data_IF_033570569892
#
_entry.id   IF_033570569892
#
_cell.length_a   1.000
_cell.length_b   1.000
_cell.length_c   1.000
_cell.angle_alpha   90.00
_cell.angle_beta   90.00
_cell.angle_gamma   90.00
#
_symmetry.space_group_name_H-M   'P 1'
#
loop_
_entity.id
_entity.type
_entity.pdbx_description
1 polymer ?
#
# COMPACT_ATOMS: atom_id res chain seq x y z
N UNK A 1 5.78 -36.79 -37.29
CA UNK A 1 4.72 -35.88 -38.43
C UNK A 1 3.16 -36.49 -37.76
N UNK A 2 2.97 -35.05 -37.27
CA UNK A 2 1.18 -34.88 -37.11
C UNK A 2 0.99 -33.54 -37.53
N UNK A 3 0.35 -32.72 -38.57
CA UNK A 3 0.37 -31.30 -38.41
C UNK A 3 -0.87 -30.88 -37.84
N UNK A 4 -1.03 -29.31 -37.46
CA UNK A 4 -2.04 -28.83 -37.06
C UNK A 4 -2.06 -27.62 -38.28
N UNK A 5 -3.82 -27.40 -38.73
CA UNK A 5 -4.54 -26.70 -39.70
C UNK A 5 -4.56 -25.36 -38.89
N UNK A 6 -4.54 -24.40 -39.10
CA UNK A 6 -4.80 -23.08 -38.42
C UNK A 6 -6.18 -22.54 -39.42
N UNK A 7 -7.10 -22.05 -38.52
CA UNK A 7 -8.36 -21.40 -38.72
C UNK A 7 -8.11 -20.01 -38.01
N UNK A 8 -8.30 -18.66 -38.72
CA UNK A 8 -7.97 -17.65 -38.71
C UNK A 8 -9.36 -17.10 -39.30
N UNK A 9 -10.52 -17.07 -38.16
CA UNK A 9 -11.72 -15.69 -38.24
C UNK A 9 -11.61 -14.24 -38.58
N UNK A 10 -11.46 -13.70 -39.71
CA UNK A 10 -11.51 -12.27 -39.90
C UNK A 10 -12.75 -12.05 -40.19
N UNK A 11 -13.15 -11.14 -39.43
CA UNK A 11 -14.23 -9.64 -39.24
C UNK A 11 -13.83 -8.74 -39.92
N UNK A 12 -14.31 -8.32 -41.24
CA UNK A 12 -13.72 -7.36 -41.96
C UNK A 12 -15.07 -6.12 -41.08
N UNK A 13 -14.21 -4.97 -41.02
CA UNK A 13 -15.08 -3.36 -41.00
C UNK A 13 -14.48 -2.86 -42.46
N UNK A 14 -15.47 -2.63 -43.35
CA UNK A 14 -15.35 -1.96 -44.77
C UNK A 14 -15.40 -0.08 -44.15
N UNK A 15 -14.15 0.50 -44.07
CA UNK A 15 -13.87 2.16 -44.13
C UNK A 15 -13.85 2.26 -45.86
N UNK A 16 -14.89 3.20 -45.59
CA UNK A 16 -15.31 4.37 -46.96
C UNK A 16 -14.53 5.17 -46.92
N UNK A 17 -13.45 5.64 -47.94
CA UNK A 17 -12.75 7.17 -48.06
C UNK A 17 -14.42 7.93 -48.69
N UNK A 18 -14.06 8.89 -48.28
CA UNK A 18 -15.00 10.19 -49.24
C UNK A 18 -13.88 11.11 -49.28
N UNK A 19 -13.20 11.38 -50.51
CA UNK A 19 -12.90 12.63 -51.07
C UNK A 19 -13.49 13.70 -51.19
N UNK A 20 -13.65 14.69 -50.60
CA UNK A 20 -14.14 16.39 -50.99
C UNK A 20 -13.06 17.24 -51.56
N UNK A 21 -13.13 17.73 -52.93
CA UNK A 21 -12.28 18.74 -53.30
C UNK A 21 -12.30 20.08 -52.68
N UNK A 22 -11.68 20.85 -52.49
CA UNK A 22 -11.31 22.02 -52.48
C UNK A 22 -11.38 23.28 -52.90
N UNK A 23 -12.81 24.07 -53.14
CA UNK A 23 -12.74 24.81 -54.01
C UNK A 23 -13.26 26.07 -53.18
N UNK A 24 -12.61 27.16 -53.58
CA UNK A 24 -12.62 28.86 -53.12
C UNK A 24 -13.36 29.47 -52.97
N UNK A 25 -12.86 30.60 -51.63
CA UNK A 25 -13.62 31.11 -50.55
C UNK A 25 -14.63 32.22 -52.17
N UNK A 26 -15.26 32.55 -51.67
CA UNK A 26 -15.13 34.37 -51.60
C UNK A 26 -15.57 35.10 -49.99
N UNK A 27 -14.47 36.14 -50.08
CA UNK A 27 -14.74 36.38 -48.78
C UNK A 27 -16.01 37.77 -48.77
N UNK A 28 -17.08 37.01 -47.67
CA UNK A 28 -17.84 37.68 -46.55
C UNK A 28 -17.83 37.59 -45.13
N UNK A 29 -16.59 38.29 -44.37
CA UNK A 29 -16.55 38.60 -42.84
C UNK A 29 -17.77 39.25 -42.39
N UNK A 30 -18.79 38.62 -42.60
CA UNK A 30 -20.15 38.78 -41.48
C UNK A 30 -19.68 38.91 -40.58
N UNK A 31 -19.23 39.94 -39.81
CA UNK A 31 -18.96 40.33 -38.40
C UNK A 31 -20.65 40.16 -37.58
N UNK A 32 -20.78 38.69 -37.69
CA UNK A 32 -21.47 38.67 -36.17
C UNK A 32 -21.33 38.95 -34.86
N UNK A 33 -21.45 40.28 -34.33
CA UNK A 33 -21.53 40.76 -33.49
C UNK A 33 -22.34 40.00 -32.59
N UNK A 34 -21.90 38.65 -31.91
CA UNK A 34 -23.26 38.31 -30.64
C UNK A 34 -22.82 39.92 -29.76
N UNK A 35 -24.01 40.19 -30.39
CA UNK A 35 -25.10 41.22 -29.24
C UNK A 35 -25.02 40.32 -27.96
N UNK A 36 -24.10 40.17 -27.19
CA UNK A 36 -24.63 40.30 -25.43
C UNK A 36 -26.55 40.85 -25.53
N UNK A 37 -27.25 39.54 -25.49
CA UNK A 37 -28.43 39.75 -25.50
C UNK A 37 -27.78 39.63 -23.72
N UNK A 38 -28.49 40.33 -23.12
CA UNK A 38 -28.73 40.70 -21.64
C UNK A 38 -29.48 39.65 -21.66
N UNK A 39 -28.81 38.48 -20.95
CA UNK A 39 -29.43 37.41 -20.49
C UNK A 39 -30.78 38.51 -19.73
N UNK A 40 -32.00 37.96 -19.91
CA UNK A 40 -33.40 38.47 -19.09
C UNK A 40 -32.71 37.04 -17.77
N UNK A 41 -31.79 37.69 -17.58
CA UNK A 41 -31.91 36.96 -15.75
C UNK A 41 -32.81 37.25 -14.65
N UNK A 42 -33.94 37.93 -15.31
CA UNK A 42 -35.20 38.13 -14.57
C UNK A 42 -35.68 36.72 -13.86
N UNK A 43 -35.57 36.66 -12.71
CA UNK A 43 -36.64 35.20 -12.23
C UNK A 43 -36.10 33.75 -12.25
N UNK A 44 -34.30 33.72 -11.81
CA UNK A 44 -33.79 32.43 -10.43
C UNK A 44 -33.85 33.66 -9.58
N UNK A 45 -34.78 34.20 -8.82
CA UNK A 45 -34.11 34.42 -7.42
C UNK A 45 -33.74 33.20 -6.10
N UNK A 46 -32.66 33.27 -6.40
CA UNK A 46 -32.09 31.75 -5.67
C UNK A 46 -32.66 32.58 -3.81
N UNK A 47 -32.83 31.30 -3.10
CA UNK A 47 -33.40 31.33 -1.28
C UNK A 47 -32.35 32.72 -1.24
N UNK A 48 -32.49 33.23 -0.06
CA UNK A 48 -31.65 33.95 0.94
C UNK A 48 -30.71 32.52 1.76
N UNK A 49 -29.26 32.68 1.84
CA UNK A 49 -28.71 31.98 2.49
C UNK A 49 -28.69 32.08 3.61
N UNK A 50 -28.37 31.24 4.54
CA UNK A 50 -28.37 31.50 5.88
C UNK A 50 -26.85 30.90 6.10
N UNK A 51 -26.00 32.11 6.67
CA UNK A 51 -24.60 30.93 7.19
C UNK A 51 -24.68 30.69 8.42
N UNK A 52 -24.38 29.14 8.85
CA UNK A 52 -24.26 29.06 9.93
C UNK A 52 -22.81 28.38 10.60
N UNK A 53 -21.71 28.32 11.87
CA UNK A 53 -20.61 27.99 12.10
C UNK A 53 -21.07 26.62 12.66
N UNK A 54 -21.77 26.30 13.38
CA UNK A 54 -22.21 25.03 14.24
C UNK A 54 -22.29 24.10 13.73
N UNK A 55 -22.92 23.80 12.86
CA UNK A 55 -23.03 22.59 12.11
C UNK A 55 -21.84 22.32 11.74
N UNK A 56 -20.28 23.07 11.10
CA UNK A 56 -18.86 22.63 10.40
C UNK A 56 -18.57 21.42 11.14
N UNK A 57 -18.65 21.65 12.50
CA UNK A 57 -18.55 20.37 13.18
C UNK A 57 -17.93 19.04 12.93
N UNK A 58 -19.35 18.63 12.10
CA UNK A 58 -19.30 17.11 11.07
C UNK A 58 -18.67 17.55 9.90
N UNK A 59 -17.84 18.58 9.23
CA UNK A 59 -16.93 18.64 8.67
C UNK A 59 -15.84 18.03 8.97
N UNK A 60 -15.39 18.56 9.78
CA UNK A 60 -14.11 18.55 10.93
C UNK A 60 -13.95 16.85 10.60
N UNK A 61 -14.75 16.57 11.22
CA UNK A 61 -15.04 14.63 11.61
C UNK A 61 -14.77 14.26 10.11
N UNK A 62 -15.08 14.55 9.27
CA UNK A 62 -14.86 14.01 8.01
C UNK A 62 -13.41 13.98 7.72
N UNK A 63 -12.58 15.17 7.90
CA UNK A 63 -11.21 15.31 7.12
C UNK A 63 -10.15 14.24 8.04
N UNK A 64 -9.91 13.07 7.46
CA UNK A 64 -8.94 12.34 7.70
C UNK A 64 -7.62 13.10 8.22
N UNK A 65 -6.97 12.30 9.35
CA UNK A 65 -5.70 12.81 10.36
C UNK A 65 -4.46 12.55 9.17
N UNK A 66 -3.73 13.64 8.64
CA UNK A 66 -2.60 13.88 8.20
C UNK A 66 -1.70 12.41 8.82
N UNK A 67 -1.22 12.52 9.95
CA UNK A 67 -0.81 11.74 11.05
C UNK A 67 -0.77 10.90 11.95
N UNK A 68 -0.44 9.14 11.89
CA UNK A 68 -0.69 8.29 12.24
C UNK A 68 -0.75 8.65 14.04
N UNK A 69 -1.72 8.82 14.75
CA UNK A 69 -2.47 8.39 16.12
C UNK A 69 -1.10 7.58 16.65
N UNK A 70 -0.74 7.71 18.03
CA UNK A 70 0.59 7.37 19.11
C UNK A 70 -1.02 6.61 19.65
N UNK A 71 -0.56 4.84 20.07
CA UNK A 71 -1.58 3.92 20.40
C UNK A 71 -1.65 4.39 22.09
N UNK A 72 -3.21 4.66 22.13
CA UNK A 72 -3.45 4.67 23.74
C UNK A 72 -2.78 3.33 24.61
N UNK A 73 -2.71 3.77 25.91
CA UNK A 73 -2.07 2.88 26.90
C UNK A 73 -3.43 2.59 27.24
N UNK A 74 -2.81 1.19 27.90
CA UNK A 74 -4.31 -0.12 28.35
C UNK A 74 -3.07 -0.60 29.47
N UNK A 75 -4.30 -0.88 30.38
CA UNK A 75 -4.09 -1.50 32.05
C UNK A 75 -3.40 -3.06 31.76
N UNK A 76 -3.68 -3.63 30.74
CA UNK A 76 -3.35 -4.84 30.56
C UNK A 76 -2.99 -5.27 29.04
N UNK A 77 -1.64 -5.81 29.23
CA UNK A 77 -1.21 -6.08 27.78
C UNK A 77 -1.29 -8.14 27.50
N UNK A 78 -1.39 -8.65 26.72
CA UNK A 78 -1.86 -7.87 24.93
C UNK A 78 -3.35 -7.71 25.55
N UNK A 79 -3.53 -6.09 24.33
CA UNK A 79 -5.08 -6.28 24.28
C UNK A 79 -5.61 -7.27 23.01
N UNK A 80 -6.62 -7.16 23.85
CA UNK A 80 -8.07 -8.63 22.93
C UNK A 80 -7.50 -8.56 21.18
N UNK A 81 -6.65 -7.96 20.68
CA UNK A 81 -6.28 -7.86 19.06
C UNK A 81 -4.86 -8.38 19.18
N UNK A 82 -4.35 -8.97 20.30
CA UNK A 82 -2.72 -9.54 20.65
C UNK A 82 -2.01 -8.60 20.42
N UNK A 83 -2.01 -6.95 20.56
CA UNK A 83 -1.29 -6.60 20.52
C UNK A 83 -0.22 -5.92 21.47
N UNK A 84 0.75 -5.94 21.66
CA UNK A 84 1.88 -5.71 22.71
C UNK A 84 2.77 -4.37 22.29
N UNK A 85 2.77 -3.36 23.03
CA UNK A 85 4.17 -1.96 23.01
C UNK A 85 5.22 -2.69 23.11
N UNK A 86 6.40 -1.98 22.22
CA UNK A 86 7.66 -2.28 22.55
C UNK A 86 8.39 -2.39 24.36
N UNK A 87 8.89 -2.86 24.58
CA UNK A 87 9.50 -2.99 26.15
C UNK A 87 10.20 -2.01 26.61
N UNK A 88 10.02 -0.66 27.42
CA UNK A 88 10.70 0.31 27.67
C UNK A 88 11.60 -0.22 28.85
N UNK A 89 12.77 -0.31 29.04
CA UNK A 89 13.94 0.20 28.43
C UNK A 89 14.34 -0.79 27.35
N UNK A 90 14.43 -0.52 26.13
CA UNK A 90 15.07 -1.39 25.16
C UNK A 90 16.14 -2.14 25.47
N UNK A 91 15.77 -3.61 25.24
CA UNK A 91 17.04 -4.82 25.40
C UNK A 91 18.38 -4.42 25.24
N UNK A 92 19.27 -4.94 25.85
CA UNK A 92 20.64 -4.59 26.06
C UNK A 92 21.34 -5.54 25.07
N UNK A 93 21.10 -6.02 23.76
CA UNK A 93 21.43 -6.93 22.88
C UNK A 93 22.11 -6.19 21.58
N UNK A 94 22.98 -6.64 20.82
CA UNK A 94 23.78 -5.71 19.65
C UNK A 94 22.64 -5.58 18.67
N UNK A 95 21.97 -6.01 18.83
CA UNK A 95 21.00 -5.92 17.40
C UNK A 95 19.39 -5.14 18.03
N UNK A 96 18.67 -4.37 17.09
CA UNK A 96 17.56 -4.08 17.53
C UNK A 96 16.75 -4.21 16.39
N UNK A 97 14.89 -4.31 16.73
CA UNK A 97 14.27 -4.65 15.58
C UNK A 97 13.52 -3.32 15.66
N UNK A 98 13.17 -2.76 14.79
CA UNK A 98 12.07 -1.43 14.88
C UNK A 98 10.60 -2.02 14.57
N UNK A 99 9.56 -1.39 15.22
CA UNK A 99 8.30 -1.84 14.97
C UNK A 99 8.29 -0.80 13.65
N UNK A 100 6.96 -1.23 12.94
CA UNK A 100 6.79 -0.50 11.94
C UNK A 100 6.04 0.70 11.69
N UNK A 101 5.27 1.18 10.81
CA UNK A 101 4.53 2.78 10.84
C UNK A 101 3.43 2.48 11.71
N UNK A 102 2.95 1.39 11.70
CA UNK A 102 1.31 1.04 12.46
C UNK A 102 1.90 0.80 13.59
N UNK A 103 3.14 0.60 14.43
CA UNK A 103 3.43 -0.20 15.65
C UNK A 103 3.52 -1.44 15.86
N UNK A 104 3.48 -2.38 14.34
CA UNK A 104 3.39 -3.78 14.48
C UNK A 104 5.08 -4.42 14.09
N UNK A 105 5.31 -5.31 14.71
CA UNK A 105 6.51 -6.45 14.34
C UNK A 105 6.60 -6.57 13.02
N UNK A 106 7.56 -6.11 12.54
CA UNK A 106 7.80 -6.19 10.87
C UNK A 106 8.58 -7.85 9.89
N UNK A 107 7.67 -8.44 10.97
CA UNK A 107 7.72 -10.29 9.83
C UNK A 107 6.68 -10.23 9.13
N UNK A 108 6.89 -10.30 7.93
CA UNK A 108 6.01 -10.93 6.86
C UNK A 108 6.52 -11.87 5.85
N UNK A 109 4.70 -12.55 5.50
CA UNK A 109 5.25 -13.76 4.14
C UNK A 109 5.46 -13.24 3.13
N UNK A 110 6.14 -13.81 2.50
CA UNK A 110 6.83 -13.52 1.05
C UNK A 110 6.27 -14.82 0.38
N UNK A 111 5.51 -15.01 -1.03
CA UNK A 111 5.18 -15.61 -1.88
C UNK A 111 5.59 -15.60 -3.36
N UNK A 112 6.88 -16.02 -3.91
CA UNK A 112 7.00 -16.20 -4.58
C UNK A 112 7.24 -17.12 -6.13
N UNK A 113 7.24 -17.30 -7.12
CA UNK A 113 7.15 -18.42 -8.31
C UNK A 113 5.86 -18.70 -8.12
N UNK A 114 4.74 -18.12 -8.13
CA UNK A 114 3.57 -18.57 -7.91
C UNK A 114 2.95 -19.44 -6.98
N UNK A 115 4.15 -18.98 -5.83
CA UNK A 115 3.32 -19.71 -4.41
C UNK A 115 4.28 -20.70 -4.29
N UNK A 116 5.17 -21.39 -5.03
CA UNK A 116 5.93 -22.31 -4.41
C UNK A 116 7.15 -22.44 -3.84
N UNK A 117 7.45 -20.52 -4.09
CA UNK A 117 8.50 -20.44 -2.79
C UNK A 117 8.12 -19.41 -1.76
N UNK A 118 8.07 -19.98 -0.74
CA UNK A 118 7.60 -19.66 0.60
C UNK A 118 8.25 -18.98 1.43
N UNK A 119 8.75 -17.78 1.49
CA UNK A 119 9.49 -17.23 2.51
C UNK A 119 9.19 -16.66 3.78
N UNK A 120 9.72 -16.02 4.67
CA UNK A 120 9.43 -15.18 5.74
C UNK A 120 10.53 -14.45 5.66
N UNK A 121 10.13 -12.88 6.26
CA UNK A 121 11.44 -11.55 5.80
C UNK A 121 10.78 -10.87 7.23
N UNK A 122 11.62 -11.00 7.65
CA UNK A 122 12.40 -9.62 8.87
C UNK A 122 12.76 -8.67 8.46
N UNK A 123 12.11 -7.50 8.50
CA UNK A 123 12.69 -5.89 8.18
C UNK A 123 13.15 -5.12 9.49
N UNK A 124 13.39 -4.20 8.95
CA UNK A 124 14.08 -2.82 9.57
C UNK A 124 14.68 -3.60 11.10
N UNK A 125 15.41 -3.87 11.03
CA UNK A 125 16.86 -4.54 11.74
C UNK A 125 18.11 -3.19 12.05
N UNK A 126 18.25 -3.01 13.23
CA UNK A 126 19.54 -1.54 13.06
C UNK A 126 20.55 -2.96 13.80
N UNK A 127 21.49 -2.58 13.97
CA UNK A 127 23.09 -3.12 14.50
C UNK A 127 23.69 -4.34 13.82
N UNK A 128 23.82 -5.14 14.92
CA UNK A 128 24.74 -6.39 14.37
C UNK A 128 23.45 -7.70 13.76
N UNK A 129 22.85 -7.46 12.59
CA UNK A 129 22.37 -8.33 11.53
C UNK A 129 22.85 -9.85 11.58
N UNK A 130 24.08 -10.05 11.87
CA UNK A 130 24.57 -11.77 11.59
C UNK A 130 24.19 -12.28 13.51
N UNK A 131 24.34 -11.78 14.39
CA UNK A 131 23.80 -11.99 15.64
C UNK A 131 22.36 -12.07 15.71
N UNK A 132 21.43 -11.74 14.69
CA UNK A 132 20.13 -11.41 14.98
C UNK A 132 19.88 -13.05 14.10
N UNK A 133 20.25 -13.42 12.82
CA UNK A 133 20.45 -14.35 12.07
C UNK A 133 20.89 -15.70 12.63
N UNK A 134 21.83 -15.65 13.24
CA UNK A 134 22.27 -16.78 14.44
C UNK A 134 21.37 -17.17 15.35
N UNK A 135 20.63 -16.18 16.55
CA UNK A 135 19.43 -16.23 16.99
C UNK A 135 18.48 -17.24 16.68
N UNK A 136 17.95 -16.45 15.46
CA UNK A 136 16.78 -16.72 14.71
C UNK A 136 16.95 -18.34 14.32
N UNK A 137 18.27 -18.61 13.68
CA UNK A 137 18.65 -20.04 13.25
C UNK A 137 18.87 -20.80 14.39
N UNK A 138 19.16 -20.19 15.58
CA UNK A 138 19.27 -21.41 16.83
C UNK A 138 17.55 -21.83 17.20
N UNK A 139 16.76 -20.56 16.92
CA UNK A 139 15.07 -20.90 17.40
C UNK A 139 14.64 -21.77 16.82
N UNK A 140 14.86 -21.46 15.57
CA UNK A 140 14.20 -22.13 14.47
C UNK A 140 14.03 -23.75 14.34
N UNK A 141 15.75 -23.87 14.60
CA UNK A 141 16.60 -25.14 14.50
C UNK A 141 15.77 -25.96 15.99
N UNK A 142 15.40 -25.41 17.03
CA UNK A 142 14.80 -26.39 17.69
C UNK A 142 13.42 -26.24 17.73
N UNK A 143 12.81 -25.47 17.19
CA UNK A 143 11.19 -25.90 16.74
C UNK A 143 11.00 -27.09 15.65
N UNK A 144 11.88 -26.69 14.13
CA UNK A 144 11.78 -27.77 13.25
C UNK A 144 12.44 -28.67 13.29
N UNK A 145 13.84 -28.96 14.16
CA UNK A 145 14.91 -29.96 14.02
C UNK A 145 15.63 -29.71 12.62
N UNK A 146 15.29 -28.95 12.01
CA UNK A 146 16.47 -28.37 10.83
C UNK A 146 16.82 -26.92 10.53
N UNK A 147 18.01 -26.86 10.42
CA UNK A 147 18.46 -25.46 10.13
C UNK A 147 17.83 -24.70 8.76
N UNK A 148 17.12 -23.80 9.04
CA UNK A 148 16.57 -23.13 7.61
C UNK A 148 17.37 -22.43 6.64
N UNK A 149 17.01 -22.52 5.58
CA UNK A 149 18.22 -21.98 4.96
C UNK A 149 18.20 -19.92 5.25
N UNK A 150 18.62 -19.24 5.51
CA UNK A 150 18.45 -18.14 5.17
C UNK A 150 19.54 -17.18 4.46
N UNK A 151 18.51 -15.96 4.19
CA UNK A 151 19.81 -15.29 3.47
C UNK A 151 19.85 -13.38 4.15
N UNK A 152 21.04 -13.30 4.73
CA UNK A 152 21.25 -11.61 4.86
C UNK A 152 21.29 -10.68 4.16
N UNK A 153 20.40 -9.66 4.04
CA UNK A 153 20.87 -8.13 3.39
C UNK A 153 21.29 -7.14 4.25
N UNK A 154 22.22 -6.51 4.10
CA UNK A 154 22.87 -5.54 5.14
C UNK A 154 22.47 -4.42 4.54
N UNK A 155 22.83 -4.37 3.29
CA UNK A 155 21.77 -2.97 2.80
C UNK A 155 20.52 -2.89 2.91
N UNK A 156 19.91 -3.77 3.04
CA UNK A 156 18.21 -3.20 3.48
C UNK A 156 17.68 -3.59 4.14
N UNK A 157 18.52 -4.04 5.23
CA UNK A 157 18.69 -4.65 7.11
C UNK A 157 17.46 -5.41 6.97
N UNK A 158 17.42 -6.66 6.23
CA UNK A 158 16.52 -8.05 6.13
C UNK A 158 17.46 -8.94 6.08
N UNK A 159 16.41 -9.50 6.85
CA UNK A 159 16.93 -11.57 6.45
C UNK A 159 15.74 -11.95 6.28
N UNK A 160 16.05 -12.65 5.20
CA UNK A 160 14.56 -13.97 5.08
C UNK A 160 15.27 -15.22 5.04
N UNK A 161 14.28 -16.11 5.38
CA UNK A 161 13.71 -17.51 5.98
C UNK A 161 12.94 -18.09 5.26
N UNK A 162 13.82 -19.38 4.64
CA UNK A 162 13.26 -20.49 3.68
C UNK A 162 11.67 -21.30 4.88
N UNK A 163 10.37 -20.46 4.41
CA UNK A 163 9.83 -21.49 5.12
C UNK A 163 8.61 -20.51 5.41
N UNK A 164 7.48 -20.78 6.31
CA UNK A 164 6.38 -20.17 7.13
C UNK A 164 6.74 -19.81 8.48
N UNK A 165 7.21 -18.92 8.84
CA UNK A 165 7.58 -19.07 10.37
C UNK A 165 7.20 -16.96 11.16
N UNK A 166 5.85 -16.95 10.18
CA UNK A 166 5.99 -15.30 10.49
C UNK A 166 5.30 -15.21 12.12
N UNK A 167 3.97 -15.90 12.18
CA UNK A 167 3.66 -16.28 13.68
C UNK A 167 4.77 -16.64 15.00
N UNK A 168 5.29 -17.52 14.71
CA UNK A 168 6.60 -17.89 15.64
C UNK A 168 8.00 -16.86 15.80
N UNK A 169 8.02 -16.11 14.86
CA UNK A 169 8.87 -15.23 14.75
C UNK A 169 8.36 -13.62 15.17
N UNK A 170 7.02 -13.57 15.36
CA UNK A 170 6.42 -12.67 15.99
C UNK A 170 6.26 -12.89 17.32
N UNK A 171 6.16 -14.01 17.83
CA UNK A 171 6.02 -14.09 19.34
C UNK A 171 7.25 -13.97 19.78
N UNK A 172 8.54 -14.45 19.14
CA UNK A 172 9.35 -14.82 19.75
C UNK A 172 10.37 -13.42 19.75
N UNK A 173 9.75 -12.69 18.76
CA UNK A 173 10.22 -11.31 18.55
C UNK A 173 9.73 -9.82 19.85
N UNK A 174 8.58 -10.96 20.02
CA UNK A 174 8.02 -9.87 21.49
C UNK A 174 8.37 -10.40 22.03
N UNK A 175 8.52 -11.46 22.63
CA UNK A 175 8.84 -12.19 24.03
C UNK A 175 10.55 -11.47 24.55
N UNK A 176 10.98 -11.37 23.51
CA UNK A 176 12.25 -10.50 23.46
C UNK A 176 12.48 -8.87 23.72
N UNK A 177 11.10 -8.64 23.71
CA UNK A 177 10.61 -6.87 24.36
C UNK A 177 11.08 -5.96 22.92
N UNK A 178 10.85 -6.06 21.74
CA UNK A 178 10.83 -5.96 20.41
C UNK A 178 9.92 -5.42 20.18
#
# INVERSE_FOLDING_TARGET
MAAFPSVFAAVGLRKSLLVLRVAGRPDQAALLRHVSGKSNSADLMYPGIIESTEEYKFVERLIPPTTIPIPPKHDQYPTPSGWRPPQDPPPDLSYFVQRSRMQNVPVYKDTSHHGSRKMTIIRKIEGDIWALENDVKAFLTELSGQTPATQVNENTCSIRVKGYFEEELKTWLMDRGF
#
